data_IF_661468375321
#
_entry.id   IF_661468375321
#
_cell.length_a   1.000
_cell.length_b   1.000
_cell.length_c   1.000
_cell.angle_alpha   90.00
_cell.angle_beta   90.00
_cell.angle_gamma   90.00
#
_symmetry.space_group_name_H-M   'P 1'
#
loop_
_entity.id
_entity.type
_entity.pdbx_description
1 polymer ?
#
# COMPACT_ATOMS: atom_id res chain seq x y z
N UNK A 1 -17.38 -1.93 22.13
CA UNK A 1 -17.74 -2.76 21.43
C UNK A 1 -19.41 -3.50 21.50
N UNK A 2 -19.89 -4.10 22.42
CA UNK A 2 -21.19 -4.28 22.80
C UNK A 2 -22.43 -3.35 22.54
N UNK A 3 -21.55 -1.88 22.50
CA UNK A 3 -22.20 -0.94 22.34
C UNK A 3 -22.84 -1.47 20.57
N UNK A 4 -21.68 -1.40 20.04
CA UNK A 4 -22.04 -1.65 18.18
C UNK A 4 -22.57 -2.90 17.40
N UNK A 5 -23.30 -3.96 18.74
CA UNK A 5 -24.45 -4.88 18.21
C UNK A 5 -25.80 -4.09 18.82
N UNK A 6 -25.42 -3.20 19.52
CA UNK A 6 -26.99 -2.68 19.96
C UNK A 6 -27.46 -2.11 19.23
N UNK A 7 -28.91 -2.03 19.28
CA UNK A 7 -29.85 -0.77 19.11
C UNK A 7 -29.68 0.84 19.77
N UNK A 8 -30.48 1.33 18.79
CA UNK A 8 -31.02 2.90 18.81
C UNK A 8 -29.83 3.66 19.45
N UNK A 9 -30.09 4.63 20.70
CA UNK A 9 -28.73 5.41 20.94
C UNK A 9 -27.48 5.40 21.14
N UNK A 10 -27.39 3.68 22.06
CA UNK A 10 -26.34 3.08 22.18
C UNK A 10 -25.33 2.45 21.43
N UNK A 11 -26.52 2.58 20.02
CA UNK A 11 -25.11 1.81 19.33
C UNK A 11 -24.92 3.03 18.31
N UNK A 12 -25.77 4.49 18.22
CA UNK A 12 -25.40 5.33 18.02
C UNK A 12 -24.11 6.52 18.38
N UNK A 13 -24.63 5.96 19.94
CA UNK A 13 -23.21 6.81 20.60
C UNK A 13 -21.34 5.90 20.29
N UNK A 14 -21.69 4.55 20.08
CA UNK A 14 -20.56 3.77 20.09
C UNK A 14 -20.03 4.04 18.37
N UNK A 15 -20.85 4.10 17.64
CA UNK A 15 -20.77 4.08 16.16
C UNK A 15 -19.86 6.02 16.12
N UNK A 16 -20.32 7.08 16.78
CA UNK A 16 -19.66 7.81 16.83
C UNK A 16 -18.22 8.18 17.50
N UNK A 17 -18.16 7.65 18.52
CA UNK A 17 -17.09 7.50 19.59
C UNK A 17 -16.31 6.27 18.38
N UNK A 18 -16.16 5.68 17.44
CA UNK A 18 -16.14 4.80 16.82
C UNK A 18 -14.97 5.36 15.56
N UNK A 19 -16.36 5.94 15.07
CA UNK A 19 -16.33 7.49 14.01
C UNK A 19 -14.48 8.14 14.40
N UNK A 20 -14.79 8.67 15.23
CA UNK A 20 -13.66 9.78 15.92
C UNK A 20 -12.50 9.31 16.18
N UNK A 21 -12.06 7.55 16.19
CA UNK A 21 -11.58 7.11 16.25
C UNK A 21 -10.60 6.68 15.18
N UNK A 22 -11.27 6.23 14.16
CA UNK A 22 -10.83 5.75 12.55
C UNK A 22 -10.95 7.12 12.01
N UNK A 23 -11.49 8.01 11.97
CA UNK A 23 -10.87 9.80 11.34
C UNK A 23 -9.54 9.90 11.70
N UNK A 24 -9.24 10.05 13.06
CA UNK A 24 -7.79 10.61 13.40
C UNK A 24 -6.64 9.29 12.43
N UNK A 25 -6.88 7.91 12.98
CA UNK A 25 -6.03 6.79 12.22
C UNK A 25 -5.99 7.16 10.42
N UNK A 26 -7.30 7.67 9.85
CA UNK A 26 -7.32 7.86 8.30
C UNK A 26 -6.91 9.06 8.20
N UNK A 27 -6.96 10.03 8.95
CA UNK A 27 -5.99 11.33 8.53
C UNK A 27 -4.62 11.45 8.81
N UNK A 28 -3.88 10.55 9.73
CA UNK A 28 -2.83 10.35 9.38
C UNK A 28 -2.11 9.19 8.82
N UNK A 29 -3.14 8.13 8.31
CA UNK A 29 -2.80 7.45 7.14
C UNK A 29 -2.51 8.04 6.02
N UNK A 30 -3.52 9.01 5.55
CA UNK A 30 -3.96 9.62 4.43
C UNK A 30 -2.45 10.46 4.03
N UNK A 31 -2.20 11.76 5.38
CA UNK A 31 -0.97 12.22 5.46
C UNK A 31 0.48 12.09 4.94
N UNK A 32 0.31 10.57 5.68
CA UNK A 32 1.60 9.53 5.24
C UNK A 32 1.40 9.44 4.34
N UNK A 33 0.47 8.51 3.34
CA UNK A 33 0.75 8.53 1.92
C UNK A 33 0.76 9.29 1.04
N UNK A 34 -0.07 10.43 1.18
CA UNK A 34 -0.32 11.50 0.39
C UNK A 34 1.12 12.20 0.16
N UNK A 35 1.97 12.71 1.39
CA UNK A 35 3.88 13.12 1.16
C UNK A 35 4.26 12.51 0.07
N UNK A 36 3.86 10.96 -0.05
CA UNK A 36 4.86 10.28 -1.14
C UNK A 36 4.30 10.48 -2.54
N UNK A 37 2.82 10.85 -2.56
CA UNK A 37 2.13 11.33 -3.78
C UNK A 37 1.99 12.65 -4.48
N UNK A 38 2.40 13.57 -3.44
CA UNK A 38 1.89 14.66 -3.74
C UNK A 38 0.75 14.84 -3.77
N UNK A 39 -0.32 14.37 -3.40
CA UNK A 39 -1.47 14.89 -2.78
C UNK A 39 -1.65 15.82 -1.63
N UNK A 40 -2.60 17.10 -2.19
CA UNK A 40 -2.41 18.18 -1.38
C UNK A 40 -3.91 18.42 -1.11
N UNK A 41 -4.23 19.20 0.40
CA UNK A 41 -4.99 20.21 0.63
C UNK A 41 -6.36 19.14 0.72
N UNK A 42 -7.48 20.04 0.43
CA UNK A 42 -8.82 19.25 0.93
C UNK A 42 -9.45 17.65 0.63
N UNK A 43 -8.75 17.36 -0.82
CA UNK A 43 -8.85 15.94 -1.23
C UNK A 43 -8.30 15.17 -0.16
N UNK A 44 -6.99 15.59 0.82
CA UNK A 44 -6.65 14.77 1.84
C UNK A 44 -7.81 13.88 3.05
N UNK A 45 -8.24 15.38 3.29
CA UNK A 45 -9.34 15.72 4.34
C UNK A 45 -10.57 14.60 3.91
N UNK A 46 -11.29 15.02 2.72
CA UNK A 46 -12.59 14.69 2.39
C UNK A 46 -12.17 12.34 2.04
N UNK A 47 -11.45 12.30 1.77
CA UNK A 47 -10.59 11.08 1.37
C UNK A 47 -10.54 10.26 2.71
N UNK A 48 -9.68 10.70 4.00
CA UNK A 48 -9.92 10.47 5.17
C UNK A 48 -11.26 10.35 5.82
N UNK A 49 -12.24 11.37 5.91
CA UNK A 49 -13.44 11.34 6.70
C UNK A 49 -14.19 10.44 5.41
N UNK A 50 -14.67 9.86 4.20
CA UNK A 50 -14.94 8.82 3.74
C UNK A 50 -13.97 7.48 3.43
N UNK A 51 -12.95 7.42 3.85
CA UNK A 51 -12.39 5.83 4.75
C UNK A 51 -12.82 5.62 5.65
N UNK A 52 -12.98 6.37 6.71
CA UNK A 52 -13.80 6.26 7.96
C UNK A 52 -14.92 5.87 8.50
N UNK A 53 -15.62 6.42 7.47
CA UNK A 53 -16.91 5.97 6.95
C UNK A 53 -17.15 4.98 6.42
N UNK A 54 -16.55 4.73 5.25
CA UNK A 54 -16.38 2.87 4.84
C UNK A 54 -15.83 1.69 5.87
N UNK A 55 -14.99 2.22 6.44
CA UNK A 55 -14.31 1.35 7.72
C UNK A 55 -15.71 1.37 9.09
N UNK A 56 -16.24 2.33 9.12
CA UNK A 56 -17.41 1.81 10.29
C UNK A 56 -18.33 1.51 9.76
N UNK A 57 -18.49 1.26 8.12
CA UNK A 57 -20.10 0.33 7.94
C UNK A 57 -19.36 -1.42 8.08
N UNK A 58 -18.57 -1.59 7.55
CA UNK A 58 -17.51 -2.66 7.09
C UNK A 58 -17.73 -2.96 8.29
N UNK A 59 -16.83 -2.28 9.65
CA UNK A 59 -17.07 -2.87 11.40
C UNK A 59 -18.22 -3.14 11.83
N UNK A 60 -19.45 -1.92 11.21
CA UNK A 60 -20.83 -2.77 12.31
C UNK A 60 -21.45 -4.13 11.66
N UNK A 61 -21.35 -4.30 9.99
CA UNK A 61 -21.36 -5.39 9.75
C UNK A 61 -20.78 -6.51 9.86
N UNK A 62 -19.28 -6.81 10.41
CA UNK A 62 -18.64 -7.14 11.32
C UNK A 62 -18.27 -7.64 12.38
N UNK A 63 -19.12 -6.85 13.45
CA UNK A 63 -18.56 -6.83 14.81
C UNK A 63 -18.87 -8.06 15.48
N UNK A 64 -19.96 -9.05 15.21
CA UNK A 64 -20.41 -10.67 15.63
C UNK A 64 -19.01 -11.34 14.85
N UNK A 65 -17.82 -10.89 14.31
CA UNK A 65 -17.43 -11.99 13.47
C UNK A 65 -15.62 -11.80 14.48
N UNK A 66 -15.75 -10.64 15.35
CA UNK A 66 -14.70 -10.24 16.03
C UNK A 66 -14.56 -11.41 17.63
N UNK A 67 -13.74 -12.44 16.93
CA UNK A 67 -12.94 -13.48 18.16
C UNK A 67 -12.58 -13.01 19.15
N UNK A 68 -11.93 -11.82 19.46
CA UNK A 68 -11.59 -11.43 20.67
C UNK A 68 -9.89 -11.79 20.96
N UNK A 69 -9.38 -12.11 19.94
CA UNK A 69 -7.58 -12.48 19.77
C UNK A 69 -6.76 -11.41 20.33
N UNK A 70 -7.21 -9.76 20.19
CA UNK A 70 -6.80 -8.68 20.34
C UNK A 70 -7.58 -7.73 21.05
N UNK A 71 -7.17 -6.57 21.06
CA UNK A 71 -7.60 -5.19 21.21
C UNK A 71 -9.09 -5.03 20.26
N UNK A 72 -10.30 -4.71 20.32
CA UNK A 72 -10.90 -4.44 19.07
C UNK A 72 -10.36 -3.22 18.58
N UNK A 73 -10.01 -2.46 18.56
CA UNK A 73 -9.24 -1.11 18.51
C UNK A 73 -8.20 -1.46 17.31
N UNK A 74 -7.10 -2.29 17.75
CA UNK A 74 -6.04 -3.09 16.89
C UNK A 74 -6.76 -3.68 15.35
N UNK A 75 -7.86 -4.63 15.23
CA UNK A 75 -8.23 -4.68 14.36
C UNK A 75 -9.48 -4.05 13.37
N UNK A 76 -10.01 -3.35 14.10
CA UNK A 76 -10.77 -1.52 13.66
C UNK A 76 -9.82 -1.43 12.94
N UNK A 77 -8.70 -1.03 13.28
CA UNK A 77 -7.86 -0.01 12.66
C UNK A 77 -7.39 -0.71 11.16
N UNK A 78 -7.24 -1.79 11.63
CA UNK A 78 -6.75 -2.97 9.84
C UNK A 78 -8.21 -2.28 9.05
N UNK A 79 -9.03 -2.32 8.87
CA UNK A 79 -10.25 -1.74 8.06
C UNK A 79 -10.23 -0.35 7.60
N UNK A 80 -10.04 0.80 8.74
CA UNK A 80 -9.27 1.79 7.96
C UNK A 80 -8.21 1.98 7.30
N UNK A 81 -6.88 1.45 7.72
CA UNK A 81 -5.82 1.68 6.97
C UNK A 81 -5.87 1.06 5.60
N UNK A 82 -6.96 -0.06 5.56
CA UNK A 82 -7.31 -0.65 4.07
C UNK A 82 -8.00 0.34 3.34
N UNK A 83 -9.20 0.85 3.73
CA UNK A 83 -9.74 1.61 3.01
C UNK A 83 -9.23 2.96 2.55
N UNK A 84 -8.90 3.84 3.43
CA UNK A 84 -7.42 5.12 3.03
C UNK A 84 -6.84 4.55 2.20
N UNK A 85 -5.55 3.51 1.57
CA UNK A 85 -4.74 2.86 1.27
C UNK A 85 -6.15 2.22 -0.40
N UNK A 86 -6.76 1.67 -0.57
CA UNK A 86 -7.97 1.37 -1.28
C UNK A 86 -8.16 3.02 -2.10
N UNK A 87 -8.69 4.18 -1.49
CA UNK A 87 -8.78 5.56 -1.85
C UNK A 87 -7.95 5.90 -2.82
N UNK A 88 -6.96 6.30 -1.75
CA UNK A 88 -5.42 6.92 -2.33
C UNK A 88 -5.02 6.76 -3.65
N UNK A 89 -5.11 4.96 -4.10
CA UNK A 89 -4.93 4.28 -4.96
C UNK A 89 -6.08 4.29 -6.14
N UNK A 90 -6.87 4.51 -5.39
CA UNK A 90 -8.18 5.10 -6.53
C UNK A 90 -7.83 6.57 -7.15
N UNK A 91 -7.50 7.29 -5.84
CA UNK A 91 -7.29 8.81 -6.52
C UNK A 91 -6.06 9.04 -7.85
N UNK A 92 -5.04 8.30 -6.96
CA UNK A 92 -3.58 8.46 -7.92
C UNK A 92 -3.96 7.74 -9.18
N UNK A 93 -4.76 6.73 -9.78
CA UNK A 93 -5.10 6.54 -10.76
C UNK A 93 -5.94 7.28 -11.34
N UNK A 94 -6.89 7.95 -11.19
CA UNK A 94 -7.77 8.67 -11.72
C UNK A 94 -6.88 9.28 -12.40
N UNK A 95 -6.16 10.44 -11.79
CA UNK A 95 -5.39 10.95 -12.09
C UNK A 95 -3.59 10.92 -13.05
N UNK A 96 -3.50 9.56 -12.56
CA UNK A 96 -2.19 8.73 -13.38
C UNK A 96 -2.91 8.10 -14.91
N UNK A 97 -3.79 8.10 -15.04
CA UNK A 97 -4.64 7.44 -16.74
C UNK A 97 -3.85 7.52 -17.61
N UNK A 98 -2.44 7.95 -17.76
CA UNK A 98 -1.21 7.95 -18.95
C UNK A 98 -0.35 7.78 -18.91
N UNK A 99 0.41 6.85 -18.80
CA UNK A 99 1.74 6.36 -19.07
C UNK A 99 1.89 4.76 -18.44
N UNK A 100 1.73 3.45 -19.19
CA UNK A 100 1.72 2.27 -18.52
C UNK A 100 2.99 1.94 -19.48
N UNK A 101 3.64 3.04 -20.17
CA UNK A 101 4.94 2.71 -21.02
C UNK A 101 6.22 3.36 -20.54
N UNK A 102 7.33 3.13 -19.60
CA UNK A 102 8.73 3.13 -19.37
C UNK A 102 7.99 4.06 -17.91
N UNK A 103 8.17 2.99 -16.60
CA UNK A 103 8.30 3.22 -15.65
C UNK A 103 9.42 4.43 -14.84
N UNK A 104 9.55 5.43 -14.44
CA UNK A 104 10.42 6.43 -14.20
C UNK A 104 11.15 5.48 -12.72
N UNK A 105 12.43 5.58 -13.39
CA UNK A 105 13.65 4.66 -12.97
C UNK A 105 14.36 5.93 -12.11
N UNK A 106 14.55 6.79 -12.84
CA UNK A 106 15.42 8.01 -12.13
C UNK A 106 14.89 9.30 -11.03
N UNK A 107 13.30 8.44 -10.69
CA UNK A 107 12.64 8.93 -9.47
C UNK A 107 12.76 8.33 -7.93
N UNK A 108 13.53 6.66 -8.02
CA UNK A 108 13.68 6.28 -7.10
C UNK A 108 14.78 6.48 -6.00
N UNK A 109 16.10 7.48 -6.29
CA UNK A 109 16.83 7.72 -5.75
C UNK A 109 16.39 9.06 -4.54
N UNK A 110 15.82 9.90 -5.24
CA UNK A 110 14.82 11.08 -4.49
C UNK A 110 13.51 10.43 -3.95
N UNK A 111 12.75 8.98 -3.41
CA UNK A 111 12.18 8.64 -2.74
C UNK A 111 13.00 7.95 -1.74
N UNK A 112 14.29 7.86 -1.51
CA UNK A 112 15.00 6.87 -0.13
C UNK A 112 15.42 7.96 0.75
N UNK A 113 15.52 9.13 0.36
CA UNK A 113 16.15 10.52 1.06
C UNK A 113 17.76 10.04 1.65
N UNK A 114 18.04 11.18 1.74
CA UNK A 114 19.85 11.50 1.90
C UNK A 114 20.46 12.63 1.17
N UNK A 115 21.64 12.90 1.78
CA UNK A 115 22.58 14.10 1.73
C UNK A 115 23.49 13.83 -0.01
N UNK A 116 23.79 14.78 -0.70
CA UNK A 116 24.69 14.78 -1.66
C UNK A 116 25.82 13.07 -2.01
N UNK A 117 25.86 12.73 -1.28
CA UNK A 117 26.94 11.56 -0.86
C UNK A 117 26.01 10.49 -0.93
N UNK A 118 25.04 9.97 -0.40
CA UNK A 118 23.96 9.05 -0.24
C UNK A 118 23.14 8.99 -2.16
N UNK A 119 23.14 9.82 -2.75
CA UNK A 119 22.79 9.78 -3.47
C UNK A 119 23.51 9.53 -4.69
N UNK A 120 24.49 9.33 -4.63
CA UNK A 120 25.66 8.50 -5.89
C UNK A 120 25.29 6.66 -5.33
N UNK A 121 25.46 6.79 -4.07
CA UNK A 121 25.04 5.28 -3.24
C UNK A 121 23.46 4.50 -3.57
N UNK A 122 22.81 5.89 -4.09
CA UNK A 122 21.34 5.72 -3.99
C UNK A 122 21.19 5.36 -5.86
N UNK A 123 21.78 5.46 -6.35
CA UNK A 123 21.92 5.42 -7.97
C UNK A 123 22.32 4.45 -8.11
N UNK A 124 23.76 3.96 -7.50
CA UNK A 124 23.78 2.81 -8.08
C UNK A 124 23.03 1.53 -7.56
N UNK A 125 22.67 1.91 -6.27
CA UNK A 125 21.51 1.05 -6.06
C UNK A 125 20.68 0.86 -6.99
N UNK A 126 19.63 1.67 -7.44
CA UNK A 126 18.93 1.85 -8.23
C UNK A 126 19.26 1.30 -10.05
N UNK A 127 20.42 1.42 -10.24
CA UNK A 127 20.97 0.76 -11.52
C UNK A 127 21.17 -0.64 -11.45
N UNK A 128 21.50 -1.38 -9.98
CA UNK A 128 21.79 -2.33 -9.77
C UNK A 128 20.16 -3.12 -9.70
N UNK A 129 19.38 -2.68 -9.13
CA UNK A 129 17.83 -2.89 -8.67
C UNK A 129 17.16 -3.02 -10.91
N UNK A 130 17.53 -1.99 -11.38
CA UNK A 130 16.74 -2.19 -13.11
C UNK A 130 17.76 -3.21 -13.45
N UNK A 131 19.14 -3.74 -13.52
CA UNK A 131 19.55 -4.92 -14.12
C UNK A 131 19.18 -6.12 -13.47
N UNK A 132 19.01 -5.98 -12.39
CA UNK A 132 18.19 -7.36 -11.95
C UNK A 132 16.90 -7.63 -12.10
N UNK A 133 16.15 -6.46 -12.53
CA UNK A 133 14.50 -6.25 -13.20
C UNK A 133 14.79 -6.86 -14.83
N UNK A 134 15.93 -6.51 -15.39
CA UNK A 134 15.63 -6.59 -16.52
C UNK A 134 16.76 -8.10 -17.17
N UNK A 135 17.45 -8.62 -16.22
CA UNK A 135 17.92 -10.00 -16.13
C UNK A 135 17.34 -10.90 -15.42
N UNK A 136 17.39 -10.75 -14.66
CA UNK A 136 16.55 -11.92 -13.86
C UNK A 136 14.94 -12.02 -13.94
N UNK A 137 14.54 -11.14 -13.95
CA UNK A 137 12.64 -11.48 -14.42
C UNK A 137 12.05 -11.64 -15.29
N UNK A 138 11.20 -12.74 -15.51
CA UNK A 138 10.32 -12.64 -16.86
C UNK A 138 9.77 -11.69 -17.06
N UNK A 139 8.81 -11.49 -18.21
CA UNK A 139 8.28 -10.52 -19.05
C UNK A 139 6.99 -10.09 -18.00
N UNK A 140 6.23 -11.92 -17.22
CA UNK A 140 5.17 -10.84 -16.67
C UNK A 140 5.58 -10.52 -15.27
N UNK A 141 6.46 -11.50 -15.04
CA UNK A 141 7.30 -10.58 -13.14
C UNK A 141 7.81 -9.10 -13.62
N UNK A 142 8.17 -8.94 -14.52
CA UNK A 142 8.85 -7.19 -14.83
C UNK A 142 7.40 -6.92 -14.97
N UNK A 143 6.46 -6.92 -15.58
CA UNK A 143 5.25 -6.28 -15.87
C UNK A 143 4.75 -6.11 -14.31
N UNK A 144 4.00 -7.12 -13.62
CA UNK A 144 3.75 -7.27 -12.30
C UNK A 144 4.60 -6.17 -11.46
N UNK A 145 6.18 -6.43 -11.19
CA UNK A 145 6.83 -5.49 -10.55
C UNK A 145 7.14 -4.01 -10.92
N UNK A 146 6.82 -3.63 -11.86
CA UNK A 146 7.12 -2.22 -12.44
C UNK A 146 5.75 -1.84 -11.82
N UNK A 147 4.39 -2.53 -12.12
CA UNK A 147 3.21 -1.86 -12.24
C UNK A 147 2.52 -1.87 -10.70
N UNK A 148 3.57 -2.83 -9.52
CA UNK A 148 3.18 -2.51 -7.97
C UNK A 148 4.01 -1.83 -7.90
N UNK A 149 5.55 -1.86 -8.45
CA UNK A 149 6.31 -0.79 -7.25
C UNK A 149 6.93 0.69 -7.95
N UNK A 150 7.03 0.50 -9.59
CA UNK A 150 7.29 1.86 -10.00
C UNK A 150 6.20 2.67 -9.89
N UNK A 151 4.86 2.01 -10.72
CA UNK A 151 3.98 2.66 -11.43
C UNK A 151 2.85 2.77 -10.25
N UNK A 152 2.98 2.04 -9.02
CA UNK A 152 2.72 2.16 -7.42
C UNK A 152 0.90 1.77 -7.61
N UNK A 153 0.73 0.61 -9.05
CA UNK A 153 -0.63 0.25 -9.44
C UNK A 153 -1.44 -0.45 -8.29
N UNK A 154 -2.46 -0.57 -8.22
CA UNK A 154 -3.45 -0.75 -7.20
C UNK A 154 -3.90 -2.69 -7.56
N UNK A 155 -3.38 -3.14 -6.37
CA UNK A 155 -3.24 -4.90 -6.49
C UNK A 155 -5.01 -5.40 -7.77
N UNK A 156 -6.14 -4.44 -7.23
CA UNK A 156 -7.01 -4.97 -7.44
C UNK A 156 -7.21 -4.50 -8.98
N UNK A 157 -6.92 -3.20 -9.33
CA UNK A 157 -6.31 -2.53 -11.26
C UNK A 157 -5.87 -3.89 -12.12
N UNK A 158 -4.45 -4.23 -11.46
CA UNK A 158 -3.73 -5.08 -11.99
C UNK A 158 -4.47 -6.15 -12.09
N UNK A 159 -5.17 -6.36 -11.40
CA UNK A 159 -5.74 -8.21 -11.36
C UNK A 159 -6.70 -8.37 -12.28
N UNK A 160 -7.68 -6.68 -12.66
CA UNK A 160 -8.60 -6.71 -13.95
C UNK A 160 -7.66 -6.81 -15.01
N UNK A 161 -6.44 -6.21 -15.02
CA UNK A 161 -6.11 -5.59 -16.40
C UNK A 161 -5.35 -6.97 -17.07
N UNK A 162 -4.51 -7.24 -16.48
CA UNK A 162 -4.04 -9.31 -16.43
C UNK A 162 -4.32 -10.14 -16.43
N UNK A 163 -5.85 -9.60 -16.74
CA UNK A 163 -7.37 -11.22 -16.66
C UNK A 163 -6.82 -11.79 -15.45
N UNK A 164 -6.51 -11.26 -14.40
CA UNK A 164 -5.86 -13.05 -13.24
C UNK A 164 -6.78 -12.38 -12.02
N UNK A 165 -5.64 -13.17 -10.78
CA UNK A 165 -6.10 -13.15 -9.62
C UNK A 165 -5.28 -12.39 -8.48
N UNK A 166 -5.90 -12.22 -7.27
CA UNK A 166 -5.13 -11.80 -6.39
C UNK A 166 -4.07 -12.66 -6.33
N UNK A 167 -4.18 -14.12 -6.07
CA UNK A 167 -3.24 -14.77 -5.61
C UNK A 167 -2.15 -15.14 -6.66
N UNK A 168 -2.69 -15.19 -7.68
CA UNK A 168 -1.55 -15.31 -8.82
C UNK A 168 -0.89 -14.12 -9.08
N UNK A 169 -0.98 -12.43 -8.71
CA UNK A 169 0.06 -11.38 -9.04
C UNK A 169 0.20 -11.76 -7.64
N UNK A 170 -0.08 -11.85 -6.05
CA UNK A 170 0.67 -12.18 -5.04
C UNK A 170 2.63 -13.43 -5.13
N UNK A 171 1.66 -14.18 -5.71
CA UNK A 171 2.73 -15.19 -6.29
C UNK A 171 4.44 -14.57 -6.92
N UNK A 172 3.58 -14.39 -8.06
CA UNK A 172 4.45 -13.24 -9.10
C UNK A 172 5.07 -12.75 -8.19
N UNK A 173 4.81 -11.65 -7.51
CA UNK A 173 5.62 -10.86 -6.87
C UNK A 173 6.58 -11.43 -5.78
N UNK A 174 5.67 -12.49 -5.19
CA UNK A 174 6.92 -13.36 -4.03
C UNK A 174 7.92 -13.89 -4.95
N UNK A 175 7.74 -14.59 -6.43
CA UNK A 175 9.00 -15.23 -7.18
C UNK A 175 9.83 -13.84 -7.81
N UNK A 176 9.18 -12.51 -8.04
CA UNK A 176 10.46 -11.88 -8.58
C UNK A 176 10.96 -11.18 -7.25
N UNK A 177 10.39 -10.47 -5.79
CA UNK A 177 11.37 -10.23 -5.13
C UNK A 177 12.59 -11.38 -4.23
N UNK A 178 12.30 -12.46 -4.47
CA UNK A 178 13.09 -14.01 -4.47
C UNK A 178 14.54 -13.41 -5.28
N UNK A 179 13.70 -13.30 -6.69
CA UNK A 179 14.85 -13.50 -7.40
C UNK A 179 15.63 -11.98 -7.37
N UNK A 180 15.31 -11.42 -7.52
CA UNK A 180 16.10 -9.53 -7.01
C UNK A 180 16.97 -9.89 -5.95
N UNK A 181 16.33 -10.28 -4.59
CA UNK A 181 17.16 -10.23 -3.87
C UNK A 181 17.93 -11.16 -4.08
N UNK A 182 18.31 -12.32 -4.57
CA UNK A 182 19.35 -13.48 -5.10
C UNK A 182 20.11 -12.40 -6.06
N UNK A 183 19.84 -11.77 -6.89
CA UNK A 183 20.67 -10.90 -8.01
C UNK A 183 21.24 -9.90 -7.14
N UNK A 184 20.86 -8.79 -6.09
CA UNK A 184 21.37 -7.88 -5.26
C UNK A 184 22.12 -8.60 -4.45
N UNK A 185 22.24 -10.11 -3.96
CA UNK A 185 22.92 -10.59 -3.21
C UNK A 185 24.38 -11.08 -3.63
N UNK A 186 24.27 -11.71 -4.86
CA UNK A 186 25.31 -11.81 -5.98
C UNK A 186 25.95 -10.71 -6.15
N UNK A 187 25.92 -9.20 -6.04
CA UNK A 187 25.85 -8.12 -6.92
C UNK A 187 26.74 -7.46 -5.63
N UNK A 188 26.64 -8.01 -4.50
CA UNK A 188 27.25 -7.08 -3.20
C UNK A 188 26.36 -6.66 -2.67
N UNK A 189 25.49 -5.84 -3.21
CA UNK A 189 24.43 -4.86 -2.93
C UNK A 189 23.18 -4.98 -1.40
N UNK A 190 23.16 -6.07 -0.93
CA UNK A 190 22.54 -6.82 -0.23
C UNK A 190 23.48 -7.71 0.71
N UNK A 191 23.47 -8.09 2.01
CA UNK A 191 24.11 -9.03 2.63
C UNK A 191 23.06 -10.16 2.43
N UNK A 192 23.48 -11.49 2.11
CA UNK A 192 22.86 -12.64 2.31
C UNK A 192 23.15 -13.09 3.98
N UNK A 193 21.32 -13.22 3.78
CA UNK A 193 21.06 -13.52 5.52
C UNK A 193 21.70 -15.10 6.01
N UNK A 194 22.42 -15.10 6.67
CA UNK A 194 22.47 -16.75 7.60
C UNK A 194 21.50 -16.99 8.46
N UNK A 195 20.56 -17.44 7.98
CA UNK A 195 19.80 -18.18 8.71
C UNK A 195 20.32 -18.42 10.19
N UNK A 196 20.33 -18.14 11.27
CA UNK A 196 20.35 -19.32 12.30
C UNK A 196 18.67 -19.66 12.71
#
# INVERSE_FOLDING_TARGET
MRGLSATGDVHERASRRLYALLLRTALAEARRIGSRLRLAGPEVDDLAHQAAADALLTITGKVETFRGESKFTTWAYKFVIFAVAAKVNRHSWQRAAIALDGGDWNALPARVGGGPEDWAEARDLANAVRRAVDESLTARQRTVFVALVLDETPMTVLVNRLDSTHNAIYKTMFDARKKLRSALVRGGYLSGQQRA
#
